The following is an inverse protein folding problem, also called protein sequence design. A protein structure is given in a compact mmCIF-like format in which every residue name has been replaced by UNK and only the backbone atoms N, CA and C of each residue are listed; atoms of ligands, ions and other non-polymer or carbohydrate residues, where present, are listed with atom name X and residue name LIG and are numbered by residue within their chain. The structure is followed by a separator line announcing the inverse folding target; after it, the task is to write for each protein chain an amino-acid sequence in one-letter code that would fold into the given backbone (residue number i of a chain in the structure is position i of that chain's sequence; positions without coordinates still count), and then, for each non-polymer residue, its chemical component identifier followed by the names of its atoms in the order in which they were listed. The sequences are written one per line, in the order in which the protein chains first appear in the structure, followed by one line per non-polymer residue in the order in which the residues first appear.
data_IF_228429100101
#
_entry.id   IF_228429100101
#
_cell.length_a   1.000
_cell.length_b   1.000
_cell.length_c   1.000
_cell.angle_alpha   90.00
_cell.angle_beta   90.00
_cell.angle_gamma   90.00
#
_symmetry.space_group_name_H-M   'P 1'
#
loop_
_entity.id
_entity.type
_entity.pdbx_description
1 polymer ?
#
# COMPACT_ATOMS: atom_id res chain seq x y z
N UNK A 1 -11.44 12.24 8.63
CA UNK A 1 -10.20 12.79 7.69
C UNK A 1 -9.18 11.95 7.25
N UNK A 2 -8.65 11.69 6.71
CA UNK A 2 -7.65 10.28 6.28
C UNK A 2 -6.28 10.84 6.39
N UNK A 3 -5.29 11.06 6.63
CA UNK A 3 -4.12 11.39 6.02
C UNK A 3 -3.13 10.83 5.75
N UNK A 4 -3.08 10.52 3.94
CA UNK A 4 -1.84 9.27 3.37
C UNK A 4 -0.86 9.94 3.66
N UNK A 5 0.29 8.81 3.64
CA UNK A 5 1.68 9.16 3.55
C UNK A 5 2.40 7.57 2.34
N UNK A 6 2.92 8.21 1.38
CA UNK A 6 3.36 7.14 0.28
C UNK A 6 4.77 7.60 0.68
N UNK A 7 5.07 6.01 1.40
CA UNK A 7 6.81 6.10 1.44
C UNK A 7 7.31 4.78 0.84
N UNK A 8 8.95 5.09 0.92
CA UNK A 8 9.64 4.00 0.20
C UNK A 8 10.31 3.36 1.12
N UNK A 9 10.30 3.63 2.58
CA UNK A 9 10.53 2.56 3.27
C UNK A 9 10.40 3.19 5.43
N UNK A 10 10.73 2.18 5.76
CA UNK A 10 10.06 2.13 7.25
C UNK A 10 10.30 3.55 8.53
N UNK A 11 11.67 4.00 8.02
CA UNK A 11 11.53 4.85 9.31
C UNK A 11 11.15 6.65 8.85
N UNK A 12 10.69 6.92 7.46
CA UNK A 12 9.83 7.42 6.48
C UNK A 12 8.60 7.28 7.24
N UNK A 13 8.22 5.69 6.96
CA UNK A 13 6.68 6.07 7.62
C UNK A 13 6.29 6.29 9.10
N UNK A 14 7.62 5.90 10.08
CA UNK A 14 7.57 5.83 11.30
C UNK A 14 7.25 7.09 11.82
N UNK A 15 7.77 8.16 10.95
CA UNK A 15 7.97 9.91 10.73
C UNK A 15 6.89 10.65 10.52
N UNK A 16 5.90 9.68 9.56
CA UNK A 16 5.22 10.50 8.91
C UNK A 16 3.76 9.84 10.09
N UNK A 17 3.47 8.99 10.55
CA UNK A 17 2.84 8.42 11.57
C UNK A 17 2.86 9.23 13.02
N UNK A 18 3.95 9.33 13.18
CA UNK A 18 4.26 10.39 14.71
C UNK A 18 3.94 11.32 14.42
N UNK A 19 3.74 11.99 12.69
CA UNK A 19 3.62 13.23 12.70
C UNK A 19 1.56 13.41 11.97
N UNK A 20 0.89 12.42 12.85
CA UNK A 20 -0.24 12.23 12.07
C UNK A 20 -0.63 11.81 10.91
N UNK A 21 -0.26 10.72 10.20
CA UNK A 21 -0.64 10.13 8.84
C UNK A 21 -1.16 8.93 9.49
N UNK A 22 -2.95 8.82 9.18
CA UNK A 22 -3.69 7.90 9.49
C UNK A 22 -3.69 7.27 8.39
N UNK A 23 -2.88 6.61 7.65
CA UNK A 23 -2.74 5.66 6.29
C UNK A 23 -1.00 5.48 5.89
N UNK A 24 -0.64 4.68 5.83
CA UNK A 24 1.01 4.45 4.63
C UNK A 24 0.69 3.86 3.86
N UNK A 25 1.45 4.36 2.60
CA UNK A 25 1.21 3.89 1.60
C UNK A 25 2.70 3.11 1.18
N UNK A 26 3.10 2.04 1.29
CA UNK A 26 4.58 1.71 1.49
C UNK A 26 4.97 1.19 -0.54
N UNK A 27 5.18 2.17 -1.06
CA UNK A 27 5.30 1.95 -2.39
C UNK A 27 6.87 2.39 -2.74
N UNK A 28 7.45 1.01 -3.51
CA UNK A 28 8.80 1.10 -4.10
C UNK A 28 8.87 0.19 -5.36
N UNK A 29 9.53 1.62 -6.31
CA UNK A 29 9.28 1.16 -7.61
C UNK A 29 10.60 0.44 -7.95
N UNK A 30 10.28 -1.04 -8.66
CA UNK A 30 11.40 -1.71 -9.31
C UNK A 30 11.83 -2.70 -8.30
N UNK A 31 10.91 -2.49 -7.04
CA UNK A 31 11.14 -3.73 -5.99
C UNK A 31 10.44 -5.08 -6.64
N UNK A 32 11.05 -6.18 -6.51
CA UNK A 32 10.44 -7.20 -6.95
C UNK A 32 9.42 -7.60 -5.24
N UNK A 33 8.28 -8.51 -5.67
CA UNK A 33 7.61 -8.68 -4.52
C UNK A 33 8.22 -9.26 -3.26
N UNK A 34 9.11 -10.37 -3.91
CA UNK A 34 10.49 -10.63 -2.37
C UNK A 34 10.55 -9.61 -1.52
N UNK A 35 11.33 -8.31 -2.24
CA UNK A 35 11.75 -7.29 -1.64
C UNK A 35 11.25 -6.37 -0.90
N UNK A 36 9.90 -5.89 -1.70
CA UNK A 36 8.33 -5.51 -0.87
C UNK A 36 8.07 -6.19 0.51
N UNK A 37 8.00 -7.70 0.28
CA UNK A 37 7.69 -8.35 1.61
C UNK A 37 8.63 -8.77 2.45
N UNK A 38 10.33 -8.95 2.62
CA UNK A 38 11.06 -8.52 2.91
C UNK A 38 11.19 -6.87 3.65
N UNK A 39 10.90 -6.10 3.32
CA UNK A 39 10.98 -4.83 3.82
C UNK A 39 9.86 -4.18 4.41
N UNK A 40 8.93 -4.35 3.72
CA UNK A 40 7.41 -4.60 4.10
C UNK A 40 6.86 -4.77 5.74
N UNK A 41 7.52 -5.95 5.94
CA UNK A 41 6.64 -6.46 7.54
C UNK A 41 6.77 -5.86 8.56
N UNK A 42 7.87 -5.28 8.67
CA UNK A 42 7.40 -3.70 10.00
C UNK A 42 6.20 -3.08 10.18
N UNK A 43 6.32 -2.57 9.01
CA UNK A 43 5.30 -1.76 8.45
C UNK A 43 3.84 -2.50 9.21
N UNK A 44 3.51 -3.66 9.03
CA UNK A 44 2.48 -3.99 10.25
C UNK A 44 1.69 -3.46 11.72
N UNK A 45 3.18 -3.63 11.74
CA UNK A 45 3.20 -2.89 13.73
C UNK A 45 2.66 -1.26 13.82
N UNK A 46 2.94 -0.52 12.62
CA UNK A 46 2.59 0.61 13.21
C UNK A 46 1.06 1.12 13.41
N UNK A 47 1.10 1.60 13.76
CA UNK A 47 -0.01 2.44 14.14
C UNK A 47 -1.31 3.30 13.55
N UNK A 48 -1.27 2.34 12.24
CA UNK A 48 -1.78 3.53 10.72
C UNK A 48 -2.32 2.41 9.83
N UNK A 49 -3.66 2.73 9.15
CA UNK A 49 -3.90 1.14 7.94
C UNK A 49 -2.65 1.33 7.00
N UNK A 50 -2.31 0.20 6.53
CA UNK A 50 -0.67 -0.50 6.07
C UNK A 50 -1.90 -0.52 4.59
N UNK A 51 -1.47 0.06 3.59
CA UNK A 51 -1.10 -0.68 2.25
C UNK A 51 -0.04 -0.80 1.63
N UNK A 52 -0.19 -1.47 0.39
CA UNK A 52 1.08 -1.91 -0.29
C UNK A 52 0.62 -1.07 -1.97
N UNK A 53 1.38 -0.46 -2.40
CA UNK A 53 0.87 0.03 -3.59
C UNK A 53 1.65 -1.09 -4.87
N UNK A 54 1.11 -1.00 -6.22
CA UNK A 54 1.30 -1.79 -7.48
C UNK A 54 1.83 -3.16 -7.28
N UNK A 55 1.35 -3.67 -5.97
CA UNK A 55 1.87 -5.49 -5.68
C UNK A 55 1.05 -5.98 -4.91
N UNK A 56 -0.28 -6.52 -5.50
CA UNK A 56 -0.79 -7.59 -4.58
C UNK A 56 -0.67 -8.33 -4.16
N UNK A 57 0.05 -9.61 -4.61
CA UNK A 57 1.22 -10.65 -3.95
C UNK A 57 1.54 -10.12 -2.76
N UNK A 58 2.74 -8.62 -2.89
CA UNK A 58 3.41 -8.39 -1.93
C UNK A 58 2.27 -7.73 -0.27
N UNK A 59 0.98 -7.34 -1.18
CA UNK A 59 -0.10 -6.90 -0.07
C UNK A 59 -0.75 -8.09 0.74
N UNK A 60 -0.85 -9.57 0.32
CA UNK A 60 -1.48 -10.30 0.76
C UNK A 60 -0.85 -10.95 1.68
N UNK A 61 0.59 -11.39 1.44
CA UNK A 61 1.77 -11.67 2.45
C UNK A 61 1.87 -10.71 3.13
N UNK A 62 2.27 -9.48 3.08
CA UNK A 62 2.26 -8.98 4.37
C UNK A 62 1.16 -8.66 5.51
N UNK A 63 -0.17 -9.46 4.91
CA UNK A 63 -0.97 -9.28 5.79
C UNK A 63 -1.40 -7.66 5.81
N UNK A 64 -1.37 -7.02 4.33
CA UNK A 64 -1.82 -5.13 4.41
C UNK A 64 -3.21 -5.00 4.62
N UNK A 65 -3.79 -3.92 4.98
CA UNK A 65 -5.23 -3.90 5.00
C UNK A 65 -5.87 -3.41 3.83
N UNK A 66 -4.79 -2.93 2.67
CA UNK A 66 -4.69 -3.15 1.42
C UNK A 66 -4.22 -2.63 0.30
N UNK A 67 -4.59 -2.48 -0.87
CA UNK A 67 -3.80 -2.19 -1.82
C UNK A 67 -3.99 -0.87 -3.42
N UNK A 68 -3.16 -0.73 -3.04
CA UNK A 68 -3.01 0.75 -4.28
C UNK A 68 -2.73 0.05 -5.44
N UNK A 69 -3.54 0.16 -6.54
CA UNK A 69 -3.05 -0.03 -8.03
C UNK A 69 -3.27 0.99 -9.13
N UNK A 70 -1.87 1.14 -9.98
CA UNK A 70 -2.66 2.11 -10.99
C UNK A 70 -3.61 1.37 -12.15
N UNK A 71 -3.80 1.96 -12.86
CA UNK A 71 -4.66 1.34 -13.94
C UNK A 71 -4.69 0.39 -14.84
N UNK A 72 -3.33 0.53 -15.11
CA UNK A 72 -2.52 -0.50 -15.86
C UNK A 72 -2.13 -2.29 -14.68
N UNK A 73 -2.17 -2.04 -13.51
CA UNK A 73 -1.56 -2.64 -12.40
C UNK A 73 -2.71 -4.15 -12.82
N UNK A 74 -2.09 -5.30 -12.47
CA UNK A 74 -2.81 -6.19 -12.58
C UNK A 74 -3.46 -6.78 -10.91
N UNK A 75 -4.52 -7.36 -11.18
CA UNK A 75 -4.91 -8.24 -9.52
C UNK A 75 -5.89 -7.67 -9.06
N UNK A 76 -6.60 -6.64 -9.60
CA UNK A 76 -7.60 -5.91 -8.86
C UNK A 76 -8.81 -7.21 -8.47
N UNK A 77 -9.19 -7.57 -8.89
CA UNK A 77 -10.30 -8.84 -8.63
C UNK A 77 -9.70 -9.94 -7.39
N UNK A 78 -8.11 -10.47 -7.76
CA UNK A 78 -7.49 -11.27 -6.69
C UNK A 78 -7.30 -10.30 -5.50
N UNK A 79 -7.23 -8.88 -5.72
CA UNK A 79 -7.32 -7.75 -4.29
C UNK A 79 -8.40 -7.98 -3.50
N UNK A 80 -9.82 -7.74 -3.96
CA UNK A 80 -11.16 -8.04 -3.85
C UNK A 80 -11.27 -9.34 -3.32
N UNK A 81 -11.12 -10.27 -3.78
CA UNK A 81 -11.40 -11.78 -3.23
C UNK A 81 -10.64 -11.86 -1.97
N UNK A 82 -9.48 -11.45 -1.85
CA UNK A 82 -8.13 -11.83 -0.29
C UNK A 82 -9.04 -10.64 0.47
N UNK A 83 -9.74 -9.94 0.16
CA UNK A 83 -10.31 -8.76 1.54
C UNK A 83 -9.62 -7.56 1.87
N UNK A 84 -9.08 -7.30 0.40
CA UNK A 84 -8.09 -5.81 0.32
C UNK A 84 -8.94 -4.92 0.36
N UNK A 85 -8.61 -3.52 0.99
CA UNK A 85 -8.94 -2.47 0.68
C UNK A 85 -8.42 -2.08 -0.86
N UNK A 86 -9.40 -2.08 -2.34
CA UNK A 86 -8.71 -1.78 -3.46
C UNK A 86 -8.75 -0.04 -3.59
N UNK A 87 -8.34 0.08 -3.86
CA UNK A 87 -7.47 1.83 -4.23
C UNK A 87 -7.12 1.71 -5.53
N UNK A 88 -7.95 2.62 -6.20
CA UNK A 88 -7.40 2.73 -8.03
C UNK A 88 -6.74 3.98 -8.52
N UNK A 89 -5.69 4.32 -8.68
CA UNK A 89 -5.24 5.74 -9.10
C UNK A 89 -6.27 6.20 -10.45
N UNK A 90 -6.82 7.71 -10.68
CA UNK A 90 -7.90 8.02 -11.27
C UNK A 90 -6.77 9.65 -11.94
N UNK A 91 -6.83 9.73 -13.51
CA UNK A 91 -6.12 10.72 -13.55
C UNK A 91 -7.23 11.62 -14.81
N UNK A 92 -8.89 10.66 -15.05
CA UNK A 92 -9.69 11.95 -15.21
C UNK A 92 -11.29 11.94 -14.32
N UNK A 93 -11.96 12.43 -14.87
CA UNK A 93 -13.46 12.30 -14.15
C UNK A 93 -13.99 11.37 -14.68
N UNK A 94 -13.89 10.45 -16.01
CA UNK A 94 -14.34 9.27 -15.92
C UNK A 94 -13.86 8.10 -15.53
N UNK A 95 -12.94 8.36 -15.18
CA UNK A 95 -11.66 7.26 -14.14
C UNK A 95 -12.35 7.24 -12.77
N UNK A 96 -12.67 8.22 -12.07
CA UNK A 96 -13.05 8.56 -10.89
C UNK A 96 -14.02 7.62 -10.70
#
# INVERSE_FOLDING_TARGET
MRLHAIVEDLETAKVAVASGATVVQLRRKGATTEELVETGRPFRELPATFVVNDDVEAAIRLDADGVHLGREDAGAERALEAGLVLGLSATSVDEA
#
